data_IF_331398721553
#
_entry.id   IF_331398721553
#
_cell.length_a   1.000
_cell.length_b   1.000
_cell.length_c   1.000
_cell.angle_alpha   90.00
_cell.angle_beta   90.00
_cell.angle_gamma   90.00
#
_symmetry.space_group_name_H-M   'P 1'
#
loop_
_entity.id
_entity.type
_entity.pdbx_description
1 polymer ?
#
# COMPACT_ATOMS: atom_id res chain seq x y z
N UNK A 1 -9.87 -12.11 -6.98
CA UNK A 1 -9.28 -11.13 -6.18
C UNK A 1 -9.36 -11.43 -4.72
N UNK A 2 -10.88 -11.20 -4.46
CA UNK A 2 -11.25 -11.15 -3.12
C UNK A 2 -12.47 -12.49 -2.85
N UNK A 3 -11.65 -13.46 -2.07
CA UNK A 3 -12.29 -14.91 -2.01
C UNK A 3 -13.09 -14.32 -0.93
N UNK A 4 -12.93 -13.38 0.10
CA UNK A 4 -13.53 -12.89 1.61
C UNK A 4 -15.17 -12.42 0.54
N UNK A 5 -14.70 -11.53 -0.44
CA UNK A 5 -16.37 -10.46 -0.50
C UNK A 5 -17.09 -11.38 -0.87
N UNK A 6 -16.20 -12.75 -2.19
CA UNK A 6 -17.12 -14.00 -2.75
C UNK A 6 -18.33 -14.83 -1.50
N UNK A 7 -17.77 -14.81 -0.38
CA UNK A 7 -18.55 -15.91 0.29
C UNK A 7 -19.53 -14.66 1.45
N UNK A 8 -19.10 -13.20 0.82
CA UNK A 8 -20.14 -12.27 1.59
C UNK A 8 -20.69 -11.49 0.71
N UNK A 9 -21.47 -11.67 -0.38
CA UNK A 9 -21.73 -11.10 -1.84
C UNK A 9 -23.23 -10.87 -1.64
N UNK A 10 -24.14 -11.31 -0.38
CA UNK A 10 -24.77 -11.13 0.02
C UNK A 10 -25.83 -10.45 1.42
N UNK A 11 -24.04 -10.14 1.83
CA UNK A 11 -24.20 -9.13 3.25
C UNK A 11 -24.06 -7.69 2.79
N UNK A 12 -25.18 -6.48 3.44
CA UNK A 12 -24.61 -5.73 3.21
C UNK A 12 -23.79 -4.38 3.65
N UNK A 13 -23.07 -3.82 2.92
CA UNK A 13 -21.54 -3.27 2.56
C UNK A 13 -21.11 -2.77 3.89
N UNK A 14 -22.68 -2.14 4.81
CA UNK A 14 -22.14 -1.45 6.12
C UNK A 14 -22.07 -2.22 7.24
N UNK A 15 -22.76 -3.90 7.11
CA UNK A 15 -21.99 -4.57 7.73
C UNK A 15 -20.53 -5.47 7.85
N UNK A 16 -19.89 -5.29 6.63
CA UNK A 16 -18.83 -5.61 6.84
C UNK A 16 -17.56 -4.99 7.84
N UNK A 17 -16.58 -5.83 7.96
CA UNK A 17 -15.47 -5.41 9.12
C UNK A 17 -14.63 -4.34 8.02
N UNK A 18 -13.58 -3.86 8.87
CA UNK A 18 -12.69 -2.95 8.87
C UNK A 18 -11.88 -3.41 7.13
N UNK A 19 -11.48 -4.38 7.20
CA UNK A 19 -10.58 -5.10 6.27
C UNK A 19 -11.46 -5.19 5.56
N UNK A 20 -12.16 -6.11 5.44
CA UNK A 20 -13.79 -6.11 4.40
C UNK A 20 -13.93 -5.02 3.28
N UNK A 21 -14.22 -3.90 4.30
CA UNK A 21 -14.63 -2.78 3.37
C UNK A 21 -13.63 -2.28 2.62
N UNK A 22 -11.76 -2.10 3.14
CA UNK A 22 -10.90 -1.64 2.31
C UNK A 22 -10.81 -3.03 1.16
N UNK A 23 -11.11 -3.80 1.39
CA UNK A 23 -11.07 -5.25 0.17
C UNK A 23 -11.87 -4.21 -0.71
N UNK A 24 -13.40 -4.20 -0.60
CA UNK A 24 -13.96 -3.92 -1.55
C UNK A 24 -14.37 -2.33 -1.83
N UNK A 25 -13.51 -1.76 -1.76
CA UNK A 25 -13.59 -0.40 -2.37
C UNK A 25 -12.11 -0.49 -2.95
N UNK A 26 -10.97 -1.63 -2.62
CA UNK A 26 -9.95 -1.96 -3.66
C UNK A 26 -10.91 -2.39 -4.79
N UNK A 27 -11.88 -3.62 -4.90
CA UNK A 27 -12.61 -4.47 -6.00
C UNK A 27 -13.51 -3.23 -6.58
N UNK A 28 -14.07 -2.26 -5.98
CA UNK A 28 -14.77 -0.87 -6.98
C UNK A 28 -13.81 -0.15 -7.44
N UNK A 29 -12.12 0.35 -7.38
CA UNK A 29 -11.84 0.80 -7.96
C UNK A 29 -10.97 -0.02 -9.66
N UNK A 30 -10.77 -1.55 -8.79
CA UNK A 30 -10.52 -2.46 -10.32
C UNK A 30 -11.77 -2.38 -11.18
N UNK A 31 -13.22 -2.46 -10.81
CA UNK A 31 -14.25 -2.37 -11.87
C UNK A 31 -14.18 -0.74 -12.91
N UNK A 32 -13.32 -0.04 -12.41
CA UNK A 32 -13.13 1.07 -13.45
C UNK A 32 -12.73 1.04 -14.54
N UNK A 33 -11.85 0.04 -14.53
CA UNK A 33 -11.09 -0.30 -15.41
C UNK A 33 -9.76 0.87 -15.81
N UNK A 34 -9.55 1.27 -14.58
CA UNK A 34 -8.68 1.90 -14.53
C UNK A 34 -7.47 1.86 -15.21
N UNK A 35 -6.51 2.53 -15.62
CA UNK A 35 -5.19 2.30 -15.99
C UNK A 35 -4.08 2.80 -14.66
N UNK A 36 -4.96 3.60 -13.98
CA UNK A 36 -3.78 4.27 -12.99
C UNK A 36 -4.91 4.32 -11.63
N UNK A 37 -4.23 3.56 -10.53
CA UNK A 37 -5.48 3.53 -9.32
C UNK A 37 -4.31 4.28 -8.04
N UNK A 38 -5.30 5.04 -7.84
CA UNK A 38 -4.59 5.99 -6.53
C UNK A 38 -5.47 4.94 -4.80
N UNK A 39 -4.10 4.73 -4.11
CA UNK A 39 -4.50 4.25 -2.93
C UNK A 39 -4.18 5.21 -2.09
N UNK A 40 -4.54 5.33 -0.78
CA UNK A 40 -4.11 6.37 0.27
C UNK A 40 -4.62 5.42 1.49
N UNK A 41 -3.45 5.27 2.49
CA UNK A 41 -3.19 4.76 2.88
C UNK A 41 -4.11 3.04 3.64
N UNK A 42 -3.51 2.45 2.72
CA UNK A 42 -4.56 1.03 3.14
C UNK A 42 -4.52 0.15 3.89
N UNK A 43 -3.45 0.30 5.11
CA UNK A 43 -3.37 -0.20 6.02
C UNK A 43 -3.96 0.40 7.17
N UNK A 44 -4.33 1.71 7.08
CA UNK A 44 -4.22 2.25 8.50
C UNK A 44 -5.56 1.63 9.05
N UNK A 45 -5.21 1.73 10.45
CA UNK A 45 -6.50 0.58 11.28
C UNK A 45 -6.76 -0.89 11.38
N UNK A 46 -6.23 -1.46 10.13
CA UNK A 46 -6.36 -2.92 10.09
C UNK A 46 -5.34 -3.50 11.00
N UNK A 47 -5.82 -4.85 11.55
CA UNK A 47 -5.32 -5.73 12.32
C UNK A 47 -3.88 -6.28 11.08
N UNK A 48 -2.78 -6.79 11.94
CA UNK A 48 -1.49 -7.41 10.98
C UNK A 48 -1.89 -8.36 10.10
N UNK A 49 -2.48 -9.34 10.10
CA UNK A 49 -3.02 -10.30 9.58
C UNK A 49 -3.56 -9.63 7.99
N UNK A 50 -4.10 -8.60 8.05
CA UNK A 50 -4.98 -8.17 7.25
C UNK A 50 -4.80 -7.20 6.23
N UNK A 51 -3.28 -6.69 7.04
CA UNK A 51 -2.63 -5.66 6.10
C UNK A 51 -1.48 -6.53 5.02
N UNK A 52 -1.13 -7.24 5.17
CA UNK A 52 -0.63 -8.60 4.82
C UNK A 52 -1.23 -9.17 3.71
N UNK A 53 -2.39 -8.96 3.67
CA UNK A 53 -3.33 -9.46 3.02
C UNK A 53 -3.82 -8.26 1.93
N UNK A 54 -3.85 -7.21 2.19
CA UNK A 54 -4.13 -5.81 1.29
C UNK A 54 -3.02 -5.66 0.77
N UNK A 55 -2.09 -5.64 0.88
CA UNK A 55 -0.66 -5.53 0.39
C UNK A 55 -0.61 -6.74 -0.72
N UNK A 56 -0.64 -7.62 -0.32
CA UNK A 56 -1.02 -8.65 -1.37
C UNK A 56 -1.55 -8.74 -2.56
N UNK A 57 -2.59 -8.05 -2.44
CA UNK A 57 -3.75 -7.89 -3.43
C UNK A 57 -3.29 -6.84 -3.97
N UNK A 58 -2.88 -5.40 -3.26
CA UNK A 58 -1.82 -4.42 -4.28
C UNK A 58 -0.89 -4.54 -5.12
N UNK A 59 -0.20 -5.33 -4.56
CA UNK A 59 0.50 -6.30 -5.65
C UNK A 59 0.13 -7.50 -6.68
N UNK A 60 -0.99 -8.17 -6.32
CA UNK A 60 -1.47 -8.65 -7.43
C UNK A 60 -2.10 -7.50 -8.51
N UNK A 61 -2.93 -6.35 -8.54
CA UNK A 61 -3.85 -5.40 -8.61
C UNK A 61 -2.02 -4.70 -9.89
N UNK A 62 -1.06 -4.28 -9.42
CA UNK A 62 0.25 -3.86 -9.94
C UNK A 62 0.68 -4.79 -11.35
N UNK A 63 0.33 -6.08 -10.47
CA UNK A 63 1.57 -7.35 -11.96
C UNK A 63 0.29 -7.38 -12.93
N UNK A 64 -1.19 -7.13 -12.79
CA UNK A 64 -2.27 -7.46 -13.59
C UNK A 64 -1.93 -6.03 -14.91
N UNK A 65 -1.14 -5.26 -14.39
CA UNK A 65 -0.85 -4.46 -15.64
C UNK A 65 -1.24 -2.71 -15.40
N UNK A 66 -1.95 -2.91 -14.11
CA UNK A 66 -2.71 -1.13 -13.68
C UNK A 66 -1.84 -0.52 -12.87
N UNK A 67 -1.21 0.59 -13.48
CA UNK A 67 -0.10 1.31 -12.45
C UNK A 67 -0.97 1.87 -11.43
N UNK A 68 -0.05 1.59 -10.36
CA UNK A 68 -0.33 1.62 -8.62
C UNK A 68 0.19 3.11 -8.17
N UNK A 69 -0.17 3.96 -7.80
CA UNK A 69 0.14 5.56 -6.62
C UNK A 69 -0.07 4.89 -5.95
N UNK A 70 0.41 4.60 -4.46
CA UNK A 70 0.45 4.46 -3.02
C UNK A 70 0.92 5.52 -2.42
N UNK A 71 -0.04 5.94 -1.39
CA UNK A 71 0.65 7.05 -0.54
C UNK A 71 0.22 5.51 0.69
N UNK A 72 1.63 5.80 1.45
CA UNK A 72 1.84 4.91 2.94
C UNK A 72 2.81 5.56 3.55
N UNK A 73 2.41 5.42 5.20
CA UNK A 73 3.54 6.09 5.87
C UNK A 73 4.55 5.04 6.13
N UNK A 74 4.21 3.61 6.41
CA UNK A 74 5.02 2.72 6.77
C UNK A 74 5.97 2.05 5.75
N UNK A 75 7.24 2.57 5.71
CA UNK A 75 8.11 1.89 4.80
C UNK A 75 8.13 0.21 4.22
N UNK A 76 8.43 -0.34 5.31
CA UNK A 76 8.15 -1.86 5.50
C UNK A 76 7.22 -2.34 4.41
N UNK A 77 6.04 -1.59 4.28
CA UNK A 77 5.09 -1.89 3.33
C UNK A 77 5.41 -1.54 2.12
N UNK A 78 5.98 -0.40 1.76
CA UNK A 78 6.16 -0.20 0.61
C UNK A 78 7.18 -0.78 -0.24
N UNK A 79 8.13 -1.01 0.72
CA UNK A 79 9.54 -1.58 0.13
C UNK A 79 9.32 -2.97 -0.55
N UNK A 80 8.27 -3.73 -0.23
CA UNK A 80 7.48 -5.21 -0.71
C UNK A 80 6.41 -4.96 -2.03
N UNK A 81 5.94 -3.71 -2.48
CA UNK A 81 5.44 -3.69 -3.23
C UNK A 81 6.08 -2.79 -4.64
N UNK A 82 6.61 -1.63 -4.01
CA UNK A 82 6.86 -0.50 -4.99
C UNK A 82 7.85 -0.80 -5.77
N UNK A 83 8.19 -0.09 -6.84
CA UNK A 83 9.13 -0.13 -8.23
C UNK A 83 9.66 0.80 -7.60
N UNK A 84 9.12 1.95 -7.35
CA UNK A 84 9.36 3.83 -7.40
C UNK A 84 9.55 4.30 -5.47
N UNK A 85 9.85 5.22 -5.40
CA UNK A 85 9.46 6.05 -4.09
C UNK A 85 9.67 7.27 -4.32
N UNK A 86 8.80 8.00 -3.49
CA UNK A 86 8.83 9.55 -3.25
C UNK A 86 8.43 9.93 -2.11
N UNK A 87 9.44 10.37 -1.43
CA UNK A 87 9.83 10.74 0.09
C UNK A 87 9.40 12.58 0.39
N UNK A 88 8.30 12.14 0.68
CA UNK A 88 7.50 13.70 0.87
C UNK A 88 7.94 13.73 2.62
N UNK A 89 8.26 15.46 2.62
CA UNK A 89 8.59 16.15 3.81
C UNK A 89 8.13 17.14 4.17
N UNK A 90 6.97 17.44 4.98
CA UNK A 90 6.58 18.97 5.22
C UNK A 90 6.21 19.74 3.76
N UNK A 91 5.47 18.62 3.01
CA UNK A 91 5.08 19.47 1.65
C UNK A 91 5.91 19.19 0.68
N UNK A 92 7.17 19.17 1.05
CA UNK A 92 8.26 19.29 -0.34
C UNK A 92 8.51 17.47 -0.46
N UNK A 93 9.05 17.75 -2.00
CA UNK A 93 9.58 16.17 -2.29
C UNK A 93 11.44 16.08 -1.93
N UNK A 94 11.64 15.19 -0.87
CA UNK A 94 13.01 15.20 -0.38
C UNK A 94 13.73 14.09 -0.83
N UNK A 95 13.35 13.12 -1.46
CA UNK A 95 14.12 11.91 -2.16
C UNK A 95 12.97 11.67 -3.54
N UNK A 96 13.82 11.32 -4.55
CA UNK A 96 12.75 10.16 -5.66
C UNK A 96 13.76 9.12 -6.13
N UNK A 97 13.39 8.20 -6.15
CA UNK A 97 14.45 6.96 -6.68
C UNK A 97 13.63 5.61 -6.49
N UNK A 98 14.20 4.34 -7.29
CA UNK A 98 14.03 3.63 -6.85
C UNK A 98 14.25 2.93 -5.40
N UNK A 99 13.30 1.79 -5.08
CA UNK A 99 13.79 1.33 -3.54
C UNK A 99 14.76 1.09 -3.07
N UNK A 100 15.43 0.52 -4.18
CA UNK A 100 16.97 0.66 -3.39
C UNK A 100 17.64 1.32 -3.42
N UNK A 101 17.57 2.83 -4.24
CA UNK A 101 18.14 3.94 -3.99
C UNK A 101 17.83 4.34 -2.33
N UNK A 102 16.29 4.36 -1.90
CA UNK A 102 15.80 4.91 -0.72
C UNK A 102 16.60 4.36 0.60
N UNK A 103 16.94 2.45 0.08
CA UNK A 103 17.21 1.58 1.43
C UNK A 103 19.04 2.31 1.40
N UNK A 104 19.49 2.68 0.46
CA UNK A 104 20.67 3.03 0.39
C UNK A 104 21.38 4.15 1.06
N UNK A 105 20.24 5.66 1.56
CA UNK A 105 20.46 6.79 1.44
C UNK A 105 20.51 6.47 3.28
N UNK A 106 21.30 6.85 3.72
CA UNK A 106 22.00 6.95 5.12
C UNK A 106 20.40 7.61 5.92
N UNK A 107 20.71 9.02 5.37
CA UNK A 107 19.57 9.41 5.83
C UNK A 107 18.14 9.24 5.99
N UNK A 108 17.74 8.19 5.09
CA UNK A 108 16.37 8.14 5.20
C UNK A 108 16.46 6.80 6.25
N UNK A 109 17.55 5.93 5.74
CA UNK A 109 17.56 4.86 6.97
C UNK A 109 17.67 5.30 8.07
N UNK A 110 18.74 6.32 8.62
CA UNK A 110 18.56 6.54 10.03
C UNK A 110 17.10 6.95 10.68
N UNK A 111 15.79 8.33 9.38
CA UNK A 111 14.93 8.50 10.17
C UNK A 111 13.87 7.95 9.94
N UNK A 112 13.53 7.12 8.95
CA UNK A 112 12.68 6.27 8.56
C UNK A 112 12.43 4.75 9.10
N UNK A 113 13.62 4.12 9.02
CA UNK A 113 13.83 2.83 8.90
C UNK A 113 14.53 2.27 10.77
N UNK A 114 14.26 3.47 11.43
CA UNK A 114 15.16 3.60 12.56
C UNK A 114 16.25 2.25 12.53
N UNK A 115 16.94 2.00 12.01
CA UNK A 115 18.22 1.41 12.01
C UNK A 115 19.67 2.21 12.02
N UNK A 116 19.42 2.19 13.55
CA UNK A 116 20.75 2.96 14.34
C UNK A 116 21.89 2.73 13.39
N UNK A 117 22.47 4.23 12.59
CA UNK A 117 24.16 4.23 12.47
C UNK A 117 24.86 3.72 14.25
N UNK A 118 25.27 2.40 13.80
CA UNK A 118 26.40 1.99 14.81
C UNK A 118 27.40 2.52 14.38
N UNK A 119 27.78 3.53 15.47
CA UNK A 119 29.10 4.40 15.35
C UNK A 119 30.39 3.45 15.38
#
# INVERSE_FOLDING_TARGET
IFPRLLERKEQQARTLSGGERRMLALGRGLMTRADLLLIDEPSLGLAPVLVDEVYDRIAAIASSGVTVLLVEENFAHVREVADRVVLIENGAVVLEGTVDDVLNNAAVTATYLGVGVDE
#
